data_IF_370787263422
#
_entry.id   IF_370787263422
#
_cell.length_a   1.000
_cell.length_b   1.000
_cell.length_c   1.000
_cell.angle_alpha   90.00
_cell.angle_beta   90.00
_cell.angle_gamma   90.00
#
_symmetry.space_group_name_H-M   'P 1'
#
loop_
_entity.id
_entity.type
_entity.pdbx_description
1 polymer ?
#
# COMPACT_ATOMS: atom_id res chain seq x y z
N UNK A 1 1.53 -23.67 -49.47
CA UNK A 1 2.27 -23.15 -48.73
C UNK A 1 1.33 -21.88 -47.80
N UNK A 2 0.84 -22.44 -47.06
CA UNK A 2 0.13 -21.33 -46.10
C UNK A 2 0.97 -20.69 -44.57
N UNK A 3 1.37 -19.53 -44.78
CA UNK A 3 1.97 -18.31 -43.86
C UNK A 3 0.99 -18.09 -42.87
N UNK A 4 0.60 -18.54 -41.35
CA UNK A 4 -0.18 -18.16 -40.60
C UNK A 4 0.10 -16.99 -40.38
N UNK A 5 -0.42 -15.79 -40.38
CA UNK A 5 0.29 -14.62 -39.40
C UNK A 5 -0.12 -15.04 -38.23
N UNK A 6 0.66 -14.71 -37.37
CA UNK A 6 1.09 -14.68 -35.69
C UNK A 6 1.90 -13.80 -35.44
N UNK A 7 1.16 -12.62 -35.47
CA UNK A 7 1.67 -11.13 -34.62
C UNK A 7 0.73 -10.86 -34.19
N UNK A 8 -0.12 -11.40 -33.04
CA UNK A 8 -0.59 -11.54 -31.51
C UNK A 8 0.41 -10.96 -30.10
N UNK A 9 0.95 -10.21 -29.64
CA UNK A 9 0.63 -9.19 -29.37
C UNK A 9 1.50 -8.56 -28.79
N UNK A 10 2.24 -6.65 -29.23
CA UNK A 10 3.22 -6.23 -28.10
C UNK A 10 2.32 -5.05 -26.96
N UNK A 11 0.80 -5.35 -27.05
CA UNK A 11 0.35 -4.20 -26.22
C UNK A 11 -0.10 -4.72 -24.67
N UNK A 12 0.64 -6.15 -24.59
CA UNK A 12 -0.07 -6.34 -22.86
C UNK A 12 0.61 -5.40 -22.26
N UNK A 13 -0.10 -4.55 -21.51
CA UNK A 13 -0.60 -3.18 -20.75
C UNK A 13 0.88 -3.27 -19.54
N UNK A 14 1.66 -2.32 -20.11
CA UNK A 14 2.04 -1.59 -18.33
C UNK A 14 1.44 -2.03 -17.27
N UNK A 15 1.59 -2.96 -16.83
CA UNK A 15 0.54 -3.72 -15.72
C UNK A 15 1.07 -2.22 -14.34
N UNK A 16 0.52 -1.64 -13.90
CA UNK A 16 0.87 -0.50 -12.84
C UNK A 16 0.99 -1.97 -11.60
N UNK A 17 2.13 -1.72 -11.06
CA UNK A 17 2.39 -2.99 -10.26
C UNK A 17 1.47 -3.08 -8.95
N UNK A 18 0.33 -4.08 -9.55
CA UNK A 18 -0.33 -4.42 -8.17
C UNK A 18 0.71 -4.90 -7.01
N UNK A 19 0.88 -4.63 -5.91
CA UNK A 19 1.52 -5.25 -4.80
C UNK A 19 1.71 -6.40 -4.88
N UNK A 20 2.94 -6.98 -4.72
CA UNK A 20 2.78 -8.46 -5.68
C UNK A 20 3.48 -9.27 -4.56
N UNK A 21 3.78 -9.08 -3.19
CA UNK A 21 4.23 -9.69 -2.22
C UNK A 21 4.01 -8.80 -1.11
N UNK A 22 3.46 -9.43 0.39
CA UNK A 22 3.25 -8.52 1.41
C UNK A 22 4.67 -7.61 1.90
N UNK A 23 5.87 -8.28 1.26
CA UNK A 23 7.15 -6.93 1.46
C UNK A 23 7.20 -5.76 0.54
N UNK A 24 6.12 -5.84 -0.67
CA UNK A 24 5.76 -4.71 -1.13
C UNK A 24 4.92 -3.81 -0.54
N UNK A 25 4.25 -4.42 0.13
CA UNK A 25 3.27 -3.35 0.77
C UNK A 25 3.62 -2.90 1.91
N UNK A 26 4.87 -3.52 2.62
CA UNK A 26 5.72 -2.91 3.97
C UNK A 26 5.93 -2.25 3.39
N UNK A 27 6.73 -1.89 1.91
CA UNK A 27 7.91 -0.82 1.81
C UNK A 27 7.26 0.18 0.91
N UNK A 28 5.46 0.04 0.45
CA UNK A 28 4.69 1.01 0.33
C UNK A 28 4.87 2.07 1.61
N UNK A 29 4.15 0.97 3.11
CA UNK A 29 4.06 1.60 4.29
C UNK A 29 5.40 2.20 4.93
N UNK A 30 6.13 2.10 4.44
CA UNK A 30 7.39 2.60 5.15
C UNK A 30 7.83 3.38 4.55
N UNK A 31 7.15 4.36 3.03
CA UNK A 31 8.01 5.32 2.55
C UNK A 31 6.98 6.17 2.95
N UNK A 32 5.18 6.04 3.10
CA UNK A 32 4.16 7.06 3.57
C UNK A 32 4.48 7.56 4.74
N UNK A 33 5.16 6.49 5.90
CA UNK A 33 5.68 6.99 7.35
C UNK A 33 7.35 7.85 6.83
N UNK A 34 7.77 7.60 6.72
CA UNK A 34 9.04 8.25 6.01
C UNK A 34 8.45 10.03 5.41
N UNK A 35 7.25 9.88 4.45
CA UNK A 35 6.92 11.06 3.82
C UNK A 35 5.85 11.94 4.88
N UNK A 36 5.24 11.23 6.11
CA UNK A 36 4.58 11.33 7.37
C UNK A 36 5.35 12.41 8.11
N UNK A 37 7.01 12.03 8.38
CA UNK A 37 7.35 12.35 9.25
C UNK A 37 8.04 13.83 8.45
N UNK A 38 8.53 13.74 6.98
CA UNK A 38 9.39 14.55 6.47
C UNK A 38 8.31 16.19 6.24
N UNK A 39 7.10 15.67 6.21
CA UNK A 39 6.04 16.49 5.40
C UNK A 39 5.05 17.54 6.60
N UNK A 40 5.96 17.78 7.77
CA UNK A 40 5.87 18.33 8.68
C UNK A 40 3.85 19.00 8.63
N UNK A 41 2.88 18.39 9.55
CA UNK A 41 1.92 19.00 9.91
C UNK A 41 1.03 19.65 9.05
N UNK A 42 1.27 20.15 7.98
CA UNK A 42 0.60 21.25 7.34
C UNK A 42 0.24 20.61 5.37
N UNK A 43 0.83 19.57 5.45
CA UNK A 43 -0.07 18.75 3.74
C UNK A 43 -0.93 18.28 4.13
N UNK A 44 -1.83 18.57 2.83
CA UNK A 44 -3.50 17.08 3.09
C UNK A 44 -3.57 15.96 3.16
N UNK A 45 -2.50 15.37 3.55
CA UNK A 45 -1.70 14.53 3.39
C UNK A 45 -1.58 13.04 4.00
N UNK A 46 -2.36 13.19 5.57
CA UNK A 46 -3.06 12.17 5.92
C UNK A 46 -3.57 11.01 5.59
N UNK A 47 -4.26 11.41 4.42
CA UNK A 47 -4.96 10.38 3.33
C UNK A 47 -3.87 9.36 3.02
N UNK A 48 -2.65 9.58 2.68
CA UNK A 48 -1.59 8.96 2.13
C UNK A 48 -0.88 7.63 3.01
N UNK A 49 -0.77 8.10 3.97
CA UNK A 49 -0.69 7.33 5.04
C UNK A 49 -1.78 6.10 5.82
N UNK A 50 -3.31 7.00 5.63
CA UNK A 50 -4.20 5.90 6.17
C UNK A 50 -4.30 4.83 4.87
N UNK A 51 -4.35 5.42 3.35
CA UNK A 51 -4.50 4.00 2.68
C UNK A 51 -3.46 3.35 2.41
N UNK A 52 -2.54 3.86 3.20
CA UNK A 52 -1.19 3.10 2.83
C UNK A 52 -1.58 2.06 3.95
N UNK A 53 -1.71 2.06 4.95
CA UNK A 53 -2.29 1.46 6.42
C UNK A 53 -3.51 0.35 5.38
N UNK A 54 -4.67 1.23 4.79
CA UNK A 54 -5.36 -0.09 4.79
C UNK A 54 -4.78 -0.64 3.30
N UNK A 55 -4.14 -0.61 2.53
CA UNK A 55 -3.31 -1.86 1.37
C UNK A 55 -2.97 -2.84 2.22
N UNK A 56 -2.39 -2.14 3.23
CA UNK A 56 -1.78 -3.15 4.40
C UNK A 56 -2.34 -4.81 5.00
N UNK A 57 -3.86 -3.94 5.68
CA UNK A 57 -4.83 -4.12 6.08
C UNK A 57 -5.54 -5.36 4.75
N UNK A 58 -5.75 -4.80 3.76
CA UNK A 58 -6.59 -5.38 2.50
C UNK A 58 -5.35 -6.50 1.90
N UNK A 59 -4.08 -6.75 2.44
CA UNK A 59 -2.88 -7.91 1.87
C UNK A 59 -2.75 -8.68 3.13
N UNK A 60 -3.60 -8.48 3.98
CA UNK A 60 -3.70 -9.38 5.20
C UNK A 60 -2.41 -8.80 6.42
N UNK A 61 -2.07 -7.90 6.09
CA UNK A 61 -0.77 -7.87 7.61
C UNK A 61 -1.82 -7.42 8.62
N UNK A 62 -1.53 -8.37 10.04
CA UNK A 62 -1.77 -8.12 10.99
C UNK A 62 -1.45 -6.75 11.54
N UNK A 63 -2.22 -5.88 12.52
CA UNK A 63 -2.14 -4.70 13.58
C UNK A 63 -1.18 -4.70 14.63
N UNK A 64 -0.68 -5.78 14.36
CA UNK A 64 1.17 -5.81 15.43
C UNK A 64 2.09 -5.32 14.67
N UNK A 65 2.23 -5.95 13.73
CA UNK A 65 3.41 -5.21 12.32
C UNK A 65 2.92 -4.02 11.84
N UNK A 66 1.77 -3.58 11.47
CA UNK A 66 1.83 -2.37 11.56
C UNK A 66 1.68 -1.36 12.53
N UNK A 67 1.47 -1.49 13.99
CA UNK A 67 2.02 -0.85 14.60
C UNK A 67 3.32 -1.40 14.59
N UNK A 68 4.07 -1.77 14.69
CA UNK A 68 5.75 -1.78 14.77
C UNK A 68 6.36 -0.66 14.20
N UNK A 69 5.57 -1.39 12.53
CA UNK A 69 6.50 0.22 11.21
C UNK A 69 6.17 1.39 11.70
N UNK A 70 4.18 1.84 12.51
CA UNK A 70 4.51 3.05 12.66
C UNK A 70 5.14 3.41 14.18
N UNK A 71 5.35 2.56 14.80
CA UNK A 71 6.41 3.08 16.12
C UNK A 71 5.58 3.22 17.32
N UNK A 72 4.05 2.35 16.94
CA UNK A 72 2.85 2.64 17.56
C UNK A 72 2.27 1.20 18.35
N UNK A 73 1.97 0.99 19.92
CA UNK A 73 1.16 -0.15 20.30
C UNK A 73 0.16 -0.66 19.30
N UNK A 74 -0.32 -1.98 18.97
CA UNK A 74 -1.30 -2.72 18.20
C UNK A 74 -2.75 -2.12 18.48
N UNK A 75 -2.89 -2.17 19.58
CA UNK A 75 -4.38 -1.30 19.70
C UNK A 75 -4.35 0.28 19.12
N UNK A 76 -3.13 0.96 19.62
CA UNK A 76 -2.99 1.80 19.20
C UNK A 76 -3.16 2.81 17.92
N UNK A 77 -2.85 1.46 16.97
CA UNK A 77 -2.63 1.37 16.02
C UNK A 77 -4.47 1.49 14.82
N UNK A 78 -4.78 0.38 15.63
CA UNK A 78 -6.26 -0.40 15.28
C UNK A 78 -7.12 0.64 15.78
N UNK A 79 -6.91 1.52 16.53
CA UNK A 79 -8.30 2.48 17.35
C UNK A 79 -7.92 4.01 16.07
N UNK A 80 -6.76 3.89 15.61
CA UNK A 80 -6.67 5.33 14.86
C UNK A 80 -7.20 5.11 13.66
N UNK A 81 -6.88 3.74 12.69
CA UNK A 81 -6.52 3.52 11.40
C UNK A 81 -7.64 2.60 11.22
N UNK A 82 -8.77 2.17 11.84
CA UNK A 82 -9.89 1.33 11.58
C UNK A 82 -10.46 2.39 10.93
N UNK A 83 -11.27 1.85 9.63
CA UNK A 83 -12.25 2.65 8.93
C UNK A 83 -13.17 2.95 10.13
N UNK A 84 -14.21 3.64 10.91
CA UNK A 84 -14.91 3.85 11.02
C UNK A 84 -15.85 3.70 10.40
N UNK A 85 -16.89 2.50 10.42
CA UNK A 85 -18.49 2.41 9.45
C UNK A 85 -19.15 3.43 9.70
N UNK A 86 -19.67 4.13 8.50
CA UNK A 86 -20.27 5.55 8.60
C UNK A 86 -21.59 4.97 8.86
#
# INVERSE_FOLDING_TARGET
MTEIADARAPWLAAAAPSPRSADDVLAVLDAAIVRAREGGADDVSGDGLRDAVAAAREAGIPWGIIGDHLGMARGNAYQKYRKRPA
#
